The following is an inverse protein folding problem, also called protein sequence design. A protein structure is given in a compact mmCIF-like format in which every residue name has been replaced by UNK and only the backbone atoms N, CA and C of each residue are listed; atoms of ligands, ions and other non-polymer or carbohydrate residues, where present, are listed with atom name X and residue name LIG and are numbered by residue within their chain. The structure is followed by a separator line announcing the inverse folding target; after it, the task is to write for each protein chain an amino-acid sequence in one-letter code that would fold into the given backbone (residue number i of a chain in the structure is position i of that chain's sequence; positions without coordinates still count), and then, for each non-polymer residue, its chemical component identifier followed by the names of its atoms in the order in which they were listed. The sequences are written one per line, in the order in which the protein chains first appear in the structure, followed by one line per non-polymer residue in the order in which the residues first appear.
data_IF_375015102006
#
_entry.id   IF_375015102006
#
_cell.length_a   1.000
_cell.length_b   1.000
_cell.length_c   1.000
_cell.angle_alpha   90.00
_cell.angle_beta   90.00
_cell.angle_gamma   90.00
#
_symmetry.space_group_name_H-M   'P 1'
#
loop_
_entity.id
_entity.type
_entity.pdbx_description
1 polymer ?
#
# COMPACT_ATOMS: atom_id res chain seq x y z
N UNK A 1 17.38 -18.21 -26.62
CA UNK A 1 18.12 -19.62 -27.58
C UNK A 1 16.45 -19.84 -27.45
N UNK A 2 15.83 -20.52 -28.08
CA UNK A 2 14.81 -21.18 -28.27
C UNK A 2 14.30 -22.46 -27.19
N UNK A 3 12.70 -22.67 -26.79
CA UNK A 3 13.03 -23.76 -26.52
C UNK A 3 12.92 -24.88 -27.10
N UNK A 4 12.96 -26.43 -26.64
CA UNK A 4 13.03 -27.84 -27.58
C UNK A 4 11.95 -27.49 -28.38
N UNK A 5 10.96 -26.87 -28.46
CA UNK A 5 9.48 -26.38 -29.34
C UNK A 5 9.77 -25.44 -30.42
N UNK A 6 11.50 -24.29 -30.27
CA UNK A 6 11.13 -23.44 -31.55
C UNK A 6 11.04 -22.08 -31.14
N UNK A 7 10.08 -22.04 -29.99
CA UNK A 7 9.51 -20.75 -29.73
C UNK A 7 10.81 -20.14 -28.74
N UNK A 8 10.60 -18.71 -28.71
CA UNK A 8 11.59 -18.05 -27.49
C UNK A 8 11.18 -18.21 -26.16
N UNK A 9 12.17 -18.55 -25.31
CA UNK A 9 12.13 -18.70 -23.87
C UNK A 9 11.51 -17.38 -23.31
N UNK A 10 10.47 -17.66 -22.42
CA UNK A 10 9.53 -17.12 -21.69
C UNK A 10 10.68 -16.45 -20.49
N UNK A 11 10.99 -15.09 -20.46
CA UNK A 11 12.03 -14.68 -19.87
C UNK A 11 10.91 -14.51 -18.01
N UNK A 12 9.69 -14.42 -18.46
CA UNK A 12 8.90 -13.91 -17.22
C UNK A 12 8.96 -15.33 -16.32
N UNK A 13 8.64 -15.83 -17.04
CA UNK A 13 8.45 -17.34 -16.58
C UNK A 13 9.81 -17.85 -15.66
N UNK A 14 10.82 -17.41 -15.51
CA UNK A 14 12.03 -17.71 -14.89
C UNK A 14 11.61 -17.69 -13.22
N UNK A 15 12.34 -18.41 -12.78
CA UNK A 15 12.75 -17.90 -11.29
C UNK A 15 13.71 -17.25 -11.01
N UNK A 16 13.71 -15.73 -10.80
CA UNK A 16 14.95 -14.99 -10.80
C UNK A 16 15.18 -15.49 -9.01
N UNK A 17 14.54 -15.30 -8.17
CA UNK A 17 14.95 -15.38 -6.76
C UNK A 17 15.50 -16.72 -6.58
N UNK A 18 16.18 -17.49 -6.77
CA UNK A 18 16.83 -18.76 -6.85
C UNK A 18 17.84 -18.62 -7.71
N UNK A 19 18.32 -18.25 -8.99
CA UNK A 19 19.07 -18.38 -10.33
C UNK A 19 19.96 -17.23 -10.10
N UNK A 20 21.16 -18.56 -9.64
CA UNK A 20 22.55 -17.76 -10.25
C UNK A 20 23.05 -17.84 -11.44
N UNK A 21 23.84 -16.98 -11.79
CA UNK A 21 23.68 -15.98 -13.33
C UNK A 21 25.70 -15.93 -13.73
N UNK A 22 26.31 -15.75 -12.60
CA UNK A 22 27.84 -15.53 -12.43
C UNK A 22 28.42 -16.44 -13.28
N UNK A 23 29.47 -16.61 -14.19
CA UNK A 23 29.58 -17.73 -15.23
C UNK A 23 30.91 -18.80 -14.44
N UNK A 24 31.65 -17.85 -13.47
CA UNK A 24 32.95 -18.46 -12.77
C UNK A 24 33.01 -17.65 -10.92
N UNK A 25 32.01 -18.22 -10.28
CA UNK A 25 31.86 -17.82 -8.93
C UNK A 25 32.69 -18.23 -8.30
N UNK A 26 33.73 -17.66 -7.58
CA UNK A 26 34.65 -18.34 -6.56
C UNK A 26 34.01 -19.40 -5.29
N UNK A 27 32.58 -19.09 -5.39
CA UNK A 27 31.86 -19.88 -4.45
C UNK A 27 30.32 -20.07 -5.06
N UNK A 28 29.85 -21.02 -5.73
CA UNK A 28 28.69 -21.16 -6.05
C UNK A 28 27.21 -21.28 -5.11
N UNK A 29 27.81 -22.08 -3.92
CA UNK A 29 26.97 -22.21 -2.76
C UNK A 29 27.02 -20.76 -1.87
N UNK A 30 27.58 -20.12 -1.84
CA UNK A 30 27.42 -18.65 -1.17
C UNK A 30 26.44 -18.10 -1.71
N UNK A 31 26.74 -17.78 -3.38
CA UNK A 31 26.22 -17.31 -4.22
C UNK A 31 24.30 -18.06 -4.01
N UNK A 32 24.08 -18.85 -4.27
CA UNK A 32 23.01 -19.54 -3.69
C UNK A 32 22.62 -19.28 -2.17
N UNK A 33 23.08 -18.94 -1.12
CA UNK A 33 22.66 -19.01 0.09
C UNK A 33 22.29 -17.29 0.26
N UNK A 34 23.02 -16.34 -0.48
CA UNK A 34 22.67 -15.04 0.11
C UNK A 34 21.53 -14.63 -1.27
N UNK A 35 21.92 -15.54 -2.14
CA UNK A 35 20.85 -15.39 -3.50
C UNK A 35 18.96 -15.94 -2.63
N UNK A 36 19.06 -16.92 -1.78
CA UNK A 36 18.04 -17.45 -1.27
C UNK A 36 17.34 -16.53 -0.16
N UNK A 37 18.13 -15.42 0.67
CA UNK A 37 18.16 -15.08 1.89
C UNK A 37 17.67 -13.62 1.51
N UNK A 38 17.50 -12.84 -0.08
CA UNK A 38 16.81 -11.68 -0.85
C UNK A 38 16.39 -11.52 -2.01
N UNK A 39 15.45 -10.74 -1.73
CA UNK A 39 14.84 -10.51 -3.12
C UNK A 39 15.61 -9.52 -4.27
N UNK A 40 16.20 -9.05 -3.62
CA UNK A 40 17.42 -8.44 -4.48
C UNK A 40 18.25 -9.02 -5.83
N UNK A 41 18.18 -8.10 -6.72
CA UNK A 41 18.59 -8.91 -8.14
C UNK A 41 20.02 -9.06 -8.06
N UNK A 42 20.68 -9.91 -6.56
CA UNK A 42 21.65 -10.35 -6.94
C UNK A 42 22.57 -11.72 -7.39
N UNK A 43 23.97 -11.49 -7.41
CA UNK A 43 24.32 -12.93 -8.11
C UNK A 43 24.11 -13.10 -9.82
N UNK A 44 23.59 -11.98 -9.97
CA UNK A 44 23.74 -11.89 -12.13
C UNK A 44 24.43 -11.78 -12.98
N UNK A 45 26.03 -11.40 -12.43
CA UNK A 45 26.95 -11.75 -13.61
C UNK A 45 27.13 -10.52 -14.05
N UNK A 46 27.88 -10.34 -14.90
CA UNK A 46 27.86 -8.81 -16.01
C UNK A 46 28.95 -9.00 -17.21
N UNK A 47 28.58 -8.37 -18.10
CA UNK A 47 29.65 -8.10 -19.59
C UNK A 47 30.36 -7.12 -19.67
N UNK A 48 31.27 -7.17 -19.19
CA UNK A 48 32.03 -5.99 -18.98
C UNK A 48 32.07 -5.28 -17.49
N UNK A 49 31.60 -3.74 -18.19
CA UNK A 49 30.75 -2.93 -16.86
C UNK A 49 29.43 -2.94 -16.84
N UNK A 50 28.84 -3.87 -17.74
CA UNK A 50 27.54 -3.48 -18.45
C UNK A 50 26.66 -5.06 -17.42
N UNK A 51 25.59 -4.70 -17.54
CA UNK A 51 24.40 -5.86 -17.06
C UNK A 51 24.51 -6.99 -18.27
N UNK A 52 24.40 -8.10 -17.97
CA UNK A 52 23.87 -9.36 -19.28
C UNK A 52 23.46 -9.44 -19.53
N UNK A 53 22.75 -9.57 -20.64
CA UNK A 53 21.56 -9.40 -21.43
C UNK A 53 20.21 -10.09 -20.69
N UNK A 54 20.85 -11.02 -20.51
CA UNK A 54 18.96 -12.07 -19.94
C UNK A 54 18.44 -11.07 -19.04
N UNK A 55 19.35 -10.48 -17.95
CA UNK A 55 19.34 -9.42 -16.76
C UNK A 55 18.66 -8.46 -16.88
N UNK A 56 18.88 -8.05 -17.94
CA UNK A 56 18.67 -6.86 -18.64
C UNK A 56 17.21 -6.74 -19.02
N UNK A 57 17.16 -8.18 -20.36
CA UNK A 57 15.69 -8.12 -20.80
C UNK A 57 14.76 -8.42 -19.48
N UNK A 58 15.28 -8.98 -18.52
CA UNK A 58 14.37 -9.37 -17.06
C UNK A 58 14.13 -8.11 -16.91
N UNK A 59 14.90 -7.34 -16.61
CA UNK A 59 14.84 -5.95 -15.64
C UNK A 59 13.50 -5.26 -16.45
N UNK A 60 13.66 -4.86 -18.09
CA UNK A 60 13.04 -4.70 -18.98
C UNK A 60 10.89 -5.44 -18.96
N UNK A 61 11.18 -6.64 -18.83
CA UNK A 61 9.99 -7.18 -19.16
C UNK A 61 8.99 -7.59 -17.37
N UNK A 62 9.57 -7.15 -16.26
CA UNK A 62 9.34 -6.25 -15.09
C UNK A 62 9.04 -4.94 -14.72
N UNK A 63 10.09 -3.96 -15.35
CA UNK A 63 9.06 -2.97 -16.00
C UNK A 63 7.85 -2.54 -15.99
N UNK A 64 7.92 -3.10 -17.42
CA UNK A 64 6.41 -3.18 -17.98
C UNK A 64 5.23 -3.29 -17.74
N UNK A 65 5.59 -4.82 -17.05
CA UNK A 65 4.13 -5.46 -15.93
C UNK A 65 4.06 -3.96 -14.81
N UNK A 66 5.15 -3.85 -14.13
CA UNK A 66 5.43 -2.44 -12.88
C UNK A 66 4.45 -1.06 -13.72
N UNK A 67 4.68 -0.91 -14.85
CA UNK A 67 4.17 0.28 -15.58
C UNK A 67 2.61 0.28 -15.90
N UNK A 68 2.09 -1.24 -16.31
CA UNK A 68 0.84 -1.35 -16.34
C UNK A 68 0.06 -1.67 -15.25
N UNK A 69 0.74 -1.74 -13.79
CA UNK A 69 0.25 -1.79 -12.51
C UNK A 69 0.00 -0.47 -11.99
N UNK A 70 0.39 0.66 -12.54
CA UNK A 70 0.39 1.88 -11.98
C UNK A 70 -1.39 2.62 -12.54
N UNK A 71 -1.61 2.00 -13.92
CA UNK A 71 -2.83 2.15 -14.57
C UNK A 71 -3.70 1.45 -14.25
N UNK A 72 -4.02 0.25 -13.57
CA UNK A 72 -5.25 -0.15 -12.66
C UNK A 72 -6.06 0.30 -12.18
N UNK A 73 -6.93 0.41 -11.79
CA UNK A 73 -7.66 0.56 -11.27
C UNK A 73 -8.39 -0.52 -10.05
N UNK A 74 -8.72 -0.27 -8.80
CA UNK A 74 -9.55 -1.08 -7.89
C UNK A 74 -10.70 -1.60 -8.29
N UNK A 75 -11.74 -2.28 -8.29
CA UNK A 75 -13.05 -2.77 -8.66
C UNK A 75 -13.15 -2.62 -7.37
N UNK A 76 -13.82 -1.55 -7.12
CA UNK A 76 -14.77 -0.94 -5.67
C UNK A 76 -15.97 -2.02 -5.13
N UNK A 77 -16.41 -2.56 -5.99
CA UNK A 77 -17.16 -4.03 -5.69
C UNK A 77 -17.01 -4.33 -4.54
N UNK A 78 -15.91 -5.21 -3.90
CA UNK A 78 -15.31 -5.34 -3.54
C UNK A 78 -15.57 -5.39 -1.90
N UNK A 79 -15.82 -3.47 -1.73
CA UNK A 79 -15.94 -3.04 -0.62
C UNK A 79 -17.42 -2.63 -0.15
N UNK A 80 -18.51 -3.82 -1.28
CA UNK A 80 -20.47 -3.04 -1.14
C UNK A 80 -20.75 -4.09 0.23
N UNK A 81 -20.01 -5.56 0.49
CA UNK A 81 -19.79 -6.57 1.31
C UNK A 81 -20.28 -5.76 3.01
N UNK A 82 -19.12 -4.81 2.89
CA UNK A 82 -18.47 -4.50 4.18
C UNK A 82 -19.37 -2.93 4.45
N UNK A 83 -20.33 -2.45 3.36
CA UNK A 83 -21.11 -0.97 3.52
C UNK A 83 -20.52 0.02 3.82
N UNK A 84 -19.09 0.13 3.01
CA UNK A 84 -18.51 1.22 2.31
C UNK A 84 -18.90 2.24 1.63
N UNK A 85 -18.82 3.51 2.51
CA UNK A 85 -19.10 4.99 1.66
C UNK A 85 -17.85 5.25 0.81
N UNK A 86 -18.51 5.40 -0.91
CA UNK A 86 -17.69 5.05 -1.94
C UNK A 86 -17.65 6.73 -2.28
N UNK A 87 -16.44 7.51 -2.33
CA UNK A 87 -15.93 8.62 -3.06
C UNK A 87 -14.97 8.58 -3.55
N UNK A 88 -14.98 10.64 -4.11
CA UNK A 88 -13.43 10.33 -4.90
C UNK A 88 -12.97 11.73 -4.71
N UNK A 89 -11.93 11.78 -4.83
CA UNK A 89 -11.28 13.66 -4.65
C UNK A 89 -11.24 14.26 -5.83
N UNK A 90 -10.88 15.38 -5.86
CA UNK A 90 -10.87 16.23 -7.10
C UNK A 90 -10.20 15.72 -8.30
N UNK A 91 -9.43 14.63 -8.03
CA UNK A 91 -8.92 13.71 -9.38
C UNK A 91 -9.63 12.57 -9.69
N UNK A 92 -10.14 13.33 -11.29
CA UNK A 92 -11.04 12.84 -11.35
C UNK A 92 -11.37 11.68 -13.03
N UNK A 93 -10.12 11.55 -12.68
CA UNK A 93 -9.28 10.61 -13.81
C UNK A 93 -7.98 9.66 -13.18
N UNK A 94 -7.63 8.66 -13.68
CA UNK A 94 -6.29 7.96 -13.01
C UNK A 94 -5.15 8.85 -13.82
N UNK A 95 -5.03 9.73 -15.12
CA UNK A 95 -4.20 10.43 -15.42
C UNK A 95 -4.21 11.78 -14.08
N UNK A 96 -5.28 12.35 -14.30
CA UNK A 96 -5.38 13.67 -12.98
C UNK A 96 -4.66 13.23 -11.98
N UNK A 97 -4.75 11.98 -11.75
CA UNK A 97 -4.52 11.49 -10.11
C UNK A 97 -2.91 11.68 -10.54
N UNK A 98 -2.23 10.88 -11.06
CA UNK A 98 -0.88 10.90 -11.46
C UNK A 98 -0.31 11.77 -11.49
N UNK A 99 -0.53 12.93 -12.37
CA UNK A 99 0.06 14.70 -12.71
C UNK A 99 -0.51 15.31 -11.72
N UNK A 100 -1.26 15.60 -11.15
CA UNK A 100 -1.81 16.49 -10.42
C UNK A 100 -2.09 15.49 -8.98
N UNK A 101 -1.03 15.92 -7.93
CA UNK A 101 -1.18 15.10 -6.32
C UNK A 101 -1.76 15.75 -5.38
N UNK A 102 -2.14 17.35 -5.88
CA UNK A 102 -2.54 18.44 -5.23
C UNK A 102 -4.09 17.65 -5.24
N UNK A 103 -4.88 17.57 -6.52
CA UNK A 103 -6.23 17.12 -6.39
C UNK A 103 -6.50 15.98 -5.64
N UNK A 104 -5.07 14.99 -5.80
CA UNK A 104 -5.58 13.82 -5.05
C UNK A 104 -6.04 14.03 -3.51
N UNK A 105 -5.51 14.82 -3.05
CA UNK A 105 -5.35 15.42 -0.95
C UNK A 105 -6.49 16.14 -1.16
N UNK A 106 -7.32 16.71 -2.16
CA UNK A 106 -8.55 17.16 -1.80
C UNK A 106 -9.80 16.87 -1.98
N UNK A 107 -11.11 17.13 -1.31
CA UNK A 107 -12.09 16.96 -2.02
C UNK A 107 -13.07 18.26 -2.02
N UNK A 108 -14.02 17.64 -3.18
CA UNK A 108 -15.25 19.05 -3.17
C UNK A 108 -15.90 18.99 -2.40
N UNK A 109 -16.49 20.62 -1.98
CA UNK A 109 -17.31 21.17 -1.22
C UNK A 109 -18.54 19.87 -1.10
N UNK A 110 -19.23 19.47 -2.19
CA UNK A 110 -20.39 18.45 -2.13
C UNK A 110 -19.72 17.13 -1.95
N UNK A 111 -18.54 16.60 -1.81
CA UNK A 111 -17.83 15.05 -1.06
C UNK A 111 -18.20 15.39 0.18
N UNK A 112 -17.72 16.69 0.97
CA UNK A 112 -17.53 16.78 2.51
C UNK A 112 -18.71 16.86 3.11
N UNK A 113 -19.40 17.70 2.04
CA UNK A 113 -21.06 18.19 2.68
C UNK A 113 -22.00 16.32 2.93
N UNK A 114 -21.71 15.81 1.83
CA UNK A 114 -22.21 14.25 1.53
C UNK A 114 -21.80 13.59 3.10
N UNK A 115 -19.79 13.56 3.23
CA UNK A 115 -19.28 13.03 4.47
C UNK A 115 -20.42 13.40 5.61
N UNK A 116 -19.87 14.37 5.61
CA UNK A 116 -20.59 14.58 6.95
C UNK A 116 -22.13 14.40 7.25
N UNK A 117 -23.10 14.24 6.01
CA UNK A 117 -24.73 14.20 6.16
C UNK A 117 -24.19 12.77 6.47
N UNK A 118 -23.60 11.67 6.37
CA UNK A 118 -23.99 10.28 5.69
C UNK A 118 -22.77 9.33 6.55
N UNK A 119 -21.86 9.79 6.72
CA UNK A 119 -21.00 9.09 8.45
C UNK A 119 -21.42 9.38 9.54
N UNK A 120 -20.67 8.84 11.06
CA UNK A 120 -21.09 8.65 12.17
C UNK A 120 -19.68 10.00 12.57
N UNK A 121 -19.94 10.86 13.71
CA UNK A 121 -19.25 11.51 14.15
C UNK A 121 -18.45 11.15 15.35
N UNK A 122 -17.87 11.90 15.92
CA UNK A 122 -17.52 12.17 17.35
C UNK A 122 -17.05 10.61 17.79
N UNK A 123 -16.25 9.67 16.88
CA UNK A 123 -15.83 8.43 16.83
C UNK A 123 -14.40 8.40 17.46
N UNK A 124 -14.11 7.34 17.96
CA UNK A 124 -12.89 6.81 18.04
C UNK A 124 -11.90 6.26 16.90
N UNK A 125 -12.24 5.55 16.41
CA UNK A 125 -11.37 5.52 15.13
C UNK A 125 -12.13 4.96 13.65
N UNK A 126 -11.93 6.26 12.97
CA UNK A 126 -12.40 6.30 11.30
C UNK A 126 -11.30 4.87 10.91
N UNK A 127 -11.49 4.34 9.92
CA UNK A 127 -10.73 3.46 8.71
C UNK A 127 -11.30 4.13 7.33
N UNK A 128 -10.25 3.99 6.34
CA UNK A 128 -10.36 4.73 5.34
C UNK A 128 -9.54 3.28 4.49
N UNK A 129 -10.04 3.25 3.08
CA UNK A 129 -9.41 2.39 2.54
C UNK A 129 -9.01 2.94 0.82
N UNK A 130 -8.02 3.20 -0.04
CA UNK A 130 -7.60 4.43 -0.55
C UNK A 130 -6.93 3.58 -1.46
N UNK A 131 -7.48 4.02 -2.57
CA UNK A 131 -6.59 2.93 -3.53
C UNK A 131 -5.13 3.53 -4.15
N UNK A 132 -4.76 4.62 -3.89
CA UNK A 132 -3.33 5.19 -3.88
C UNK A 132 -2.49 5.11 -5.35
N UNK A 133 -1.63 4.50 -5.64
CA UNK A 133 -0.62 4.10 -6.60
C UNK A 133 -0.62 2.81 -7.49
N UNK A 134 -1.48 1.51 -6.35
CA UNK A 134 -1.34 0.28 -6.50
C UNK A 134 -3.30 -0.30 -6.03
N UNK A 135 -3.77 -0.65 -7.52
CA UNK A 135 -4.60 -1.35 -7.02
C UNK A 135 -4.36 -3.37 -6.20
N UNK A 136 -3.91 -3.31 -7.39
CA UNK A 136 -3.41 -4.85 -6.79
C UNK A 136 -3.31 -4.86 -5.16
N UNK A 137 -2.22 -4.08 -4.32
CA UNK A 137 -2.44 -4.10 -3.31
C UNK A 137 -3.30 -4.19 -2.49
N UNK A 138 -4.55 -3.53 -2.47
CA UNK A 138 -5.66 -3.39 -2.04
C UNK A 138 -6.62 -4.42 -1.86
N UNK A 139 -6.72 -5.01 -3.82
CA UNK A 139 -7.54 -5.90 -3.83
C UNK A 139 -6.78 -7.21 -3.12
N UNK A 140 -5.56 -7.24 -3.05
CA UNK A 140 -4.96 -8.68 -2.43
C UNK A 140 -4.71 -8.22 -0.90
N UNK A 141 -4.68 -7.36 -0.14
CA UNK A 141 -4.66 -7.23 1.16
C UNK A 141 -5.50 -6.55 1.78
N UNK A 142 -6.19 -5.44 1.52
CA UNK A 142 -7.08 -4.85 2.29
C UNK A 142 -8.19 -5.18 3.30
N UNK A 143 -8.78 -5.94 2.68
CA UNK A 143 -10.01 -6.79 3.17
C UNK A 143 -9.73 -7.16 4.49
N UNK A 144 -8.52 -8.74 3.96
CA UNK A 144 -7.65 -9.42 5.43
C UNK A 144 -7.07 -8.08 5.91
N UNK A 145 -7.01 -7.09 6.32
CA UNK A 145 -6.32 -6.52 7.31
C UNK A 145 -7.98 -5.92 8.08
N UNK A 146 -8.71 -5.30 6.89
CA UNK A 146 -10.26 -4.57 7.33
C UNK A 146 -10.77 -5.53 8.58
N UNK A 147 -10.89 -6.61 8.30
CA UNK A 147 -11.55 -7.97 8.69
C UNK A 147 -10.78 -7.95 10.22
N UNK A 148 -10.02 -8.65 10.17
CA UNK A 148 -9.14 -8.73 11.47
C UNK A 148 -9.10 -7.12 12.72
N UNK A 149 -8.65 -5.97 11.79
CA UNK A 149 -8.68 -4.72 12.41
C UNK A 149 -10.25 -4.66 13.08
N UNK A 150 -11.25 -4.64 12.09
CA UNK A 150 -12.38 -4.74 12.88
C UNK A 150 -12.73 -5.06 13.95
N UNK A 151 -12.65 -6.63 14.05
CA UNK A 151 -12.81 -6.92 15.19
C UNK A 151 -11.63 -7.10 16.51
N UNK A 152 -10.50 -6.81 15.85
CA UNK A 152 -9.52 -6.32 17.21
C UNK A 152 -10.17 -4.86 17.94
N UNK A 153 -10.25 -4.01 17.07
CA UNK A 153 -10.74 -2.79 17.04
C UNK A 153 -12.19 -2.55 18.36
N UNK A 154 -13.15 -3.37 17.99
CA UNK A 154 -13.90 -3.90 18.84
C UNK A 154 -14.49 -4.55 19.72
N UNK A 155 -13.02 -5.06 19.88
CA UNK A 155 -13.09 -6.21 20.86
C UNK A 155 -12.19 -5.11 22.08
N UNK A 156 -11.60 -3.96 21.75
CA UNK A 156 -10.81 -3.19 22.72
C UNK A 156 -12.38 -1.66 23.20
N UNK A 157 -13.43 -1.74 22.78
CA UNK A 157 -14.55 -1.15 23.22
C UNK A 157 -14.29 -0.09 22.09
N UNK A 158 -13.60 0.34 21.32
CA UNK A 158 -13.99 1.41 20.48
C UNK A 158 -15.10 1.58 19.36
N UNK A 159 -15.31 3.25 19.46
CA UNK A 159 -16.66 3.15 18.60
C UNK A 159 -16.28 3.41 17.04
N UNK A 160 -16.37 3.17 16.18
CA UNK A 160 -15.83 2.45 15.00
C UNK A 160 -17.21 3.71 13.91
N UNK A 161 -16.33 4.38 13.24
CA UNK A 161 -16.61 5.29 12.08
C UNK A 161 -17.91 4.55 10.82
N UNK A 162 -17.97 5.10 10.22
CA UNK A 162 -18.90 4.45 8.64
C UNK A 162 -17.29 4.16 8.05
N UNK A 163 -17.09 2.83 7.00
CA UNK A 163 -15.83 2.64 6.66
C UNK A 163 -16.07 3.62 5.51
N UNK A 164 -15.12 3.90 5.16
CA UNK A 164 -14.54 4.65 3.55
C UNK A 164 -13.68 4.53 2.80
N UNK A 165 -13.98 4.31 1.21
CA UNK A 165 -13.10 3.89 0.15
C UNK A 165 -12.96 5.19 -0.42
N UNK A 166 -11.82 5.75 -0.58
CA UNK A 166 -10.96 6.71 -1.26
C UNK A 166 -10.78 6.63 -2.94
N UNK A 167 -11.84 6.92 -4.22
CA UNK A 167 -10.64 6.62 -5.35
C UNK A 167 -9.91 7.72 -5.28
N UNK A 168 -8.84 7.78 -6.30
CA UNK A 168 -8.29 8.94 -6.55
C UNK A 168 -7.12 9.60 -5.53
N UNK A 169 -7.20 8.74 -4.45
CA UNK A 169 -6.58 9.18 -3.21
C UNK A 169 -5.52 9.33 -2.27
N UNK A 170 -4.73 10.78 -1.75
CA UNK A 170 -3.71 10.68 -1.21
C UNK A 170 -3.64 10.13 0.02
N UNK A 171 -2.44 10.27 1.20
CA UNK A 171 -2.67 9.96 2.26
C UNK A 171 -2.93 11.37 2.96
N UNK A 172 -2.98 12.16 2.94
CA UNK A 172 -3.36 14.03 3.56
C UNK A 172 -4.82 14.06 3.44
N UNK A 173 -5.43 12.88 2.67
CA UNK A 173 -7.16 13.44 2.08
C UNK A 173 -7.63 12.61 3.70
N UNK A 174 -6.97 11.93 4.79
CA UNK A 174 -7.35 11.52 6.15
C UNK A 174 -7.40 12.71 6.79
N UNK A 175 -6.39 13.41 6.12
CA UNK A 175 -6.55 14.87 7.71
C UNK A 175 -8.13 15.57 7.51
N UNK A 176 -8.11 15.45 6.48
CA UNK A 176 -9.95 16.43 5.75
C UNK A 176 -10.83 15.69 6.36
N UNK A 177 -10.54 14.14 6.23
CA UNK A 177 -11.77 13.75 6.87
C UNK A 177 -12.16 13.28 8.46
N UNK A 178 -10.81 13.23 9.14
CA UNK A 178 -10.37 12.60 10.47
C UNK A 178 -11.45 14.58 11.10
N UNK A 179 -11.03 15.94 10.24
CA UNK A 179 -11.97 16.84 10.88
C UNK A 179 -12.77 17.17 10.45
N UNK A 180 -13.45 16.34 9.48
CA UNK A 180 -14.82 16.77 9.30
C UNK A 180 -15.86 15.73 9.87
N UNK A 181 -15.27 14.81 10.22
CA UNK A 181 -15.83 13.57 11.47
C UNK A 181 -15.35 13.36 12.52
N UNK A 182 -14.87 14.23 13.19
CA UNK A 182 -13.93 14.40 14.39
C UNK A 182 -13.59 13.01 15.21
N UNK A 183 -13.06 12.43 14.27
CA UNK A 183 -12.21 11.42 14.61
C UNK A 183 -10.88 11.33 15.22
N UNK A 184 -11.08 10.49 16.73
CA UNK A 184 -9.53 10.78 17.45
C UNK A 184 -8.66 10.15 16.83
N UNK A 185 -8.91 8.72 16.13
CA UNK A 185 -7.99 8.40 15.51
C UNK A 185 -8.21 7.81 14.29
N UNK A 186 -7.73 8.29 13.07
CA UNK A 186 -7.81 7.99 11.85
C UNK A 186 -6.79 6.90 11.07
N UNK A 187 -7.31 5.40 10.39
CA UNK A 187 -6.34 4.34 10.01
C UNK A 187 -6.35 4.49 8.14
N UNK A 188 -5.49 4.62 7.60
CA UNK A 188 -5.56 4.46 6.00
C UNK A 188 -4.82 3.20 5.76
N UNK A 189 -5.73 2.38 4.58
CA UNK A 189 -4.78 1.52 4.29
C UNK A 189 -4.60 2.04 2.51
N UNK A 190 -3.63 2.28 1.92
CA UNK A 190 -3.15 2.68 0.78
C UNK A 190 -2.13 2.05 -0.06
N UNK A 191 -2.64 1.60 -1.22
CA UNK A 191 -1.66 1.46 -1.96
C UNK A 191 -0.56 2.03 -2.50
N UNK A 192 0.60 1.67 -1.99
CA UNK A 192 2.33 1.55 -2.28
C UNK A 192 2.16 2.32 -3.55
N UNK A 193 3.22 2.82 -4.50
CA UNK A 193 4.12 2.76 -5.40
C UNK A 193 4.89 1.30 -5.99
N UNK A 194 4.18 0.72 -7.12
CA UNK A 194 4.40 -0.22 -8.02
C UNK A 194 5.91 -0.57 -7.91
N UNK A 195 6.41 -1.53 -7.13
CA UNK A 195 7.83 -1.66 -7.14
C UNK A 195 8.42 -2.53 -8.49
N UNK A 196 9.21 -2.42 -8.94
CA UNK A 196 10.13 -3.42 -10.32
C UNK A 196 9.70 -5.19 -9.50
N UNK A 197 9.97 -5.53 -8.42
CA UNK A 197 9.66 -6.48 -7.80
C UNK A 197 8.08 -6.88 -7.29
N UNK A 198 7.61 -6.39 -6.83
CA UNK A 198 5.72 -6.10 -5.92
C UNK A 198 5.38 -5.24 -6.31
N UNK A 199 3.82 -5.38 -7.03
CA UNK A 199 2.70 -4.43 -6.89
C UNK A 199 1.53 -4.69 -5.83
N UNK A 200 2.17 -5.36 -4.84
CA UNK A 200 1.21 -5.45 -3.63
C UNK A 200 1.24 -5.20 -2.85
N UNK A 201 2.69 -4.21 -2.71
CA UNK A 201 2.80 -3.28 -1.09
C UNK A 201 1.49 -2.37 -0.53
N UNK A 202 1.20 -2.77 0.30
CA UNK A 202 0.54 -1.50 1.18
C UNK A 202 0.35 -0.87 2.28
N UNK A 203 0.24 0.45 2.55
CA UNK A 203 0.59 0.70 3.47
C UNK A 203 -0.47 1.38 4.45
N UNK A 204 -0.22 1.30 5.94
CA UNK A 204 -0.96 1.87 6.59
C UNK A 204 -0.31 3.06 7.86
N UNK A 205 -1.14 4.31 7.39
CA UNK A 205 -0.93 5.57 8.03
C UNK A 205 -2.50 5.71 8.91
N UNK A 206 -1.57 6.66 10.30
CA UNK A 206 -2.57 6.27 11.30
C UNK A 206 -2.18 8.01 12.41
N UNK A 207 -3.33 8.93 12.55
CA UNK A 207 -2.67 9.52 13.45
C UNK A 207 -4.03 10.04 14.17
N UNK A 208 -3.59 10.78 15.61
CA UNK A 208 -3.85 11.21 16.37
C UNK A 208 -5.01 12.73 15.80
N UNK A 209 -6.37 12.47 15.98
CA UNK A 209 -6.67 14.17 15.63
C UNK A 209 -6.67 14.73 14.43
N UNK A 210 -5.82 13.95 13.43
CA UNK A 210 -5.39 14.25 12.16
C UNK A 210 -6.19 15.65 11.54
N UNK A 211 -4.94 16.54 10.93
CA UNK A 211 -5.64 18.18 10.69
C UNK A 211 -4.86 18.35 9.66
N UNK A 212 -5.21 19.09 8.50
CA UNK A 212 -4.83 19.70 7.72
C UNK A 212 -3.81 20.80 7.74
N UNK A 213 -3.91 21.55 9.24
CA UNK A 213 -3.05 22.52 9.88
C UNK A 213 -1.35 21.85 10.34
N UNK A 214 -1.56 20.70 10.36
CA UNK A 214 -0.68 19.72 11.05
C UNK A 214 0.42 19.06 10.35
N UNK A 215 1.83 19.42 10.14
CA UNK A 215 3.01 18.45 9.38
C UNK A 215 2.28 16.85 9.26
N UNK A 216 3.14 16.47 8.12
CA UNK A 216 3.08 15.03 7.57
C UNK A 216 3.73 14.17 8.48
N UNK A 217 4.87 14.83 10.16
CA UNK A 217 5.15 14.41 10.80
C UNK A 217 4.22 13.78 11.96
N UNK A 218 3.09 14.12 12.09
CA UNK A 218 2.19 13.60 12.47
C UNK A 218 1.47 12.41 12.37
N UNK A 219 2.01 11.95 11.22
CA UNK A 219 1.20 10.42 11.17
C UNK A 219 2.71 9.21 11.84
N UNK A 220 2.01 8.25 12.24
CA UNK A 220 2.99 6.81 12.20
C UNK A 220 2.36 5.83 11.08
N UNK A 221 3.79 5.29 10.39
CA UNK A 221 3.04 4.60 9.27
C UNK A 221 3.47 2.82 9.35
N UNK A 222 3.34 1.97 8.78
CA UNK A 222 3.53 0.64 8.90
C UNK A 222 3.76 0.47 7.41
N UNK A 223 4.62 0.01 6.71
CA UNK A 223 4.60 0.28 5.42
C UNK A 223 5.17 -1.23 4.95
N UNK A 224 4.73 -1.82 3.72
CA UNK A 224 5.61 -2.97 3.32
C UNK A 224 4.23 -4.25 3.90
N UNK A 225 3.24 -4.03 3.78
CA UNK A 225 2.24 -4.81 4.06
C UNK A 225 1.88 -5.67 2.90
N UNK A 226 2.48 -6.56 2.89
CA UNK A 226 2.24 -8.24 1.84
C UNK A 226 2.92 -9.17 2.03
N UNK A 227 2.58 -10.25 1.62
CA UNK A 227 3.13 -11.53 1.31
C UNK A 227 4.36 -11.72 2.11
N UNK A 228 5.28 -10.99 1.14
CA UNK A 228 6.58 -10.82 1.20
C UNK A 228 7.38 -9.89 1.96
N UNK A 229 6.52 -8.95 2.95
CA UNK A 229 6.88 -8.07 3.70
C UNK A 229 6.12 -8.54 5.50
N UNK A 230 5.45 -7.60 5.77
CA UNK A 230 4.46 -7.75 7.53
C UNK A 230 3.18 -8.20 6.27
N UNK A 231 2.62 -9.47 6.84
CA UNK A 231 1.44 -10.00 6.24
C UNK A 231 0.16 -9.95 6.84
N UNK A 232 -0.86 -9.10 5.79
CA UNK A 232 -2.12 -8.73 6.29
C UNK A 232 -2.71 -8.82 7.81
N UNK A 233 -2.09 -10.44 7.98
CA UNK A 233 -2.99 -10.56 9.19
C UNK A 233 -2.14 -9.74 10.27
N UNK A 234 -1.12 -10.17 10.13
CA UNK A 234 0.16 -9.75 11.18
C UNK A 234 -0.04 -8.23 11.59
N UNK A 235 -0.18 -7.80 10.37
CA UNK A 235 -0.12 -5.73 10.03
C UNK A 235 -1.44 -5.11 10.82
N UNK A 236 -2.79 -6.17 10.58
CA UNK A 236 -4.09 -5.77 11.32
C UNK A 236 -3.63 -5.71 12.92
N UNK A 237 -3.15 -7.06 13.62
CA UNK A 237 -3.18 -6.82 14.90
C UNK A 237 -1.96 -5.52 15.31
N UNK A 238 -0.73 -5.34 14.49
CA UNK A 238 0.06 -4.25 14.65
C UNK A 238 -1.20 -3.06 15.06
N UNK A 239 -1.41 -2.87 13.83
CA UNK A 239 -2.44 -1.57 13.58
C UNK A 239 -3.66 -1.65 14.99
N UNK A 240 -4.15 -2.20 15.32
CA UNK A 240 -4.94 -2.12 16.53
C UNK A 240 -3.60 -2.08 17.39
N UNK A 241 -3.00 -2.45 17.78
CA UNK A 241 -1.95 -2.29 18.63
C UNK A 241 -1.66 -0.57 18.75
N UNK A 242 -1.42 -0.22 17.54
CA UNK A 242 -0.91 1.34 17.51
C UNK A 242 -1.84 1.95 17.73
N UNK A 243 -3.57 1.76 17.37
CA UNK A 243 -4.74 2.32 17.84
C UNK A 243 -4.71 3.15 19.18
N UNK A 244 -4.19 1.66 19.91
CA UNK A 244 -4.51 1.57 21.45
C UNK A 244 -3.70 2.30 22.04
N UNK A 245 -2.34 2.83 21.62
CA UNK A 245 -1.16 3.31 21.64
C UNK A 245 -1.28 4.99 21.45
N UNK A 246 -1.77 5.16 20.26
CA UNK A 246 -2.13 6.63 19.88
C UNK A 246 -3.52 7.20 20.81
N UNK A 247 -4.45 6.46 21.00
CA UNK A 247 -5.54 6.96 21.91
C UNK A 247 -5.16 7.18 23.66
N UNK A 248 -3.65 6.22 23.88
CA UNK A 248 -3.68 6.34 25.23
C UNK A 248 -3.06 7.93 25.74
N UNK A 249 -1.79 7.90 24.28
CA UNK A 249 -0.74 8.90 23.80
C UNK A 249 -1.10 10.05 24.04
N UNK A 250 -2.12 10.23 23.17
CA UNK A 250 -2.79 11.13 22.64
C UNK A 250 -1.98 12.13 21.38
N UNK A 251 -1.56 11.53 20.85
CA UNK A 251 -0.09 11.78 20.23
C UNK A 251 0.13 10.77 18.76
N UNK A 252 0.57 11.40 17.69
CA UNK A 252 1.27 10.43 16.72
C UNK A 252 2.37 10.64 15.78
N UNK A 253 2.85 10.05 15.20
CA UNK A 253 3.99 9.91 14.66
C UNK A 253 5.01 10.24 15.44
N UNK A 254 6.01 11.47 15.01
CA UNK A 254 7.00 12.12 15.67
C UNK A 254 7.27 12.53 16.98
N UNK A 255 5.55 13.15 17.66
CA UNK A 255 5.50 13.31 18.85
C UNK A 255 5.53 12.29 19.80
N UNK A 256 5.52 10.96 19.57
CA UNK A 256 5.40 9.59 20.26
C UNK A 256 6.70 9.65 20.00
N UNK A 257 7.36 10.02 21.49
CA UNK A 257 8.65 9.37 22.24
C UNK A 257 8.60 8.12 23.18
N UNK A 258 8.29 7.31 22.27
CA UNK A 258 8.83 5.91 22.68
C UNK A 258 10.14 5.53 22.49
#
# INVERSE_FOLDING_TARGET
MKDEDGFVRDISAIDYHTRVTIQHPCNLEACRAIKGSTNARICVGKAGSSYRTESYLRYLSDHAAAMDSVWKEVDDIIFDPYGFVKVETCAKSKEAYIKRPDLGRIFSSATMDFLKKNCRHDIDVQILIVDGLSAYAIEENALDVYEVMLDGLKARGYSLGTPIYIRHGRVATMDSISEALHAKVIVQLIGERPGLITNQSMSCYMAYEASTKKPESQRTVISNIYAGGTPAIEAAAQIVDWCGVLMREKKSGAALKL
#
